data_IF_737302601664
#
_entry.id   IF_737302601664
#
_cell.length_a   1.000
_cell.length_b   1.000
_cell.length_c   1.000
_cell.angle_alpha   90.00
_cell.angle_beta   90.00
_cell.angle_gamma   90.00
#
_symmetry.space_group_name_H-M   'P 1'
#
loop_
_entity.id
_entity.type
_entity.pdbx_description
1 polymer ?
#
# COMPACT_ATOMS: atom_id res chain seq x y z
N UNK A 1 9.11 -34.32 -40.87
CA UNK A 1 10.01 -33.64 -39.27
C UNK A 1 9.45 -32.57 -39.25
N UNK A 2 8.75 -32.23 -38.15
CA UNK A 2 8.28 -31.13 -37.68
C UNK A 2 9.23 -30.62 -36.72
N UNK A 3 10.13 -29.55 -36.69
CA UNK A 3 10.40 -28.85 -35.53
C UNK A 3 9.65 -27.93 -35.13
N UNK A 4 9.14 -28.03 -33.89
CA UNK A 4 8.18 -27.08 -32.66
C UNK A 4 9.28 -26.04 -32.10
N UNK A 5 9.17 -24.48 -32.39
CA UNK A 5 9.31 -23.56 -31.99
C UNK A 5 8.91 -23.45 -30.70
N UNK A 6 9.56 -23.64 -29.88
CA UNK A 6 8.69 -23.55 -28.22
C UNK A 6 9.72 -21.95 -28.20
N UNK A 7 8.99 -20.75 -28.55
CA UNK A 7 8.61 -19.67 -28.42
C UNK A 7 8.54 -18.88 -26.38
N UNK A 8 9.90 -19.09 -25.63
CA UNK A 8 10.02 -19.10 -24.15
C UNK A 8 9.81 -17.86 -24.34
N UNK A 9 8.40 -17.12 -24.20
CA UNK A 9 8.18 -15.56 -23.80
C UNK A 9 8.92 -15.46 -22.40
N UNK A 10 10.24 -14.80 -22.29
CA UNK A 10 10.43 -14.04 -21.39
C UNK A 10 10.13 -13.40 -20.25
N UNK A 11 9.01 -13.55 -19.71
CA UNK A 11 7.76 -12.34 -18.76
C UNK A 11 9.21 -12.00 -18.20
N UNK A 12 9.96 -10.62 -18.39
CA UNK A 12 10.73 -9.61 -17.44
C UNK A 12 9.92 -9.44 -16.55
N UNK A 13 10.14 -9.99 -15.44
CA UNK A 13 9.59 -9.23 -14.16
C UNK A 13 10.19 -8.15 -13.74
N UNK A 14 9.94 -6.63 -14.67
CA UNK A 14 10.61 -5.47 -14.07
C UNK A 14 10.36 -5.79 -12.77
N UNK A 15 11.21 -5.44 -11.89
CA UNK A 15 11.37 -5.32 -10.23
C UNK A 15 10.90 -3.65 -10.31
N UNK A 16 9.67 -3.80 -9.92
CA UNK A 16 9.22 -2.46 -9.88
C UNK A 16 9.76 -1.66 -9.04
N UNK A 17 9.78 -0.08 -9.52
CA UNK A 17 11.01 0.05 -9.13
C UNK A 17 10.05 1.48 -8.32
N UNK A 18 10.99 1.65 -6.81
CA UNK A 18 10.57 2.26 -5.52
C UNK A 18 10.66 3.70 -5.57
N UNK A 19 9.48 4.71 -5.80
CA UNK A 19 9.79 5.87 -5.63
C UNK A 19 9.70 6.83 -4.74
N UNK A 20 9.84 7.92 -4.08
CA UNK A 20 10.18 8.39 -2.79
C UNK A 20 8.94 8.66 -2.80
N UNK A 21 7.84 8.30 -1.47
CA UNK A 21 6.71 8.31 -1.15
C UNK A 21 6.63 9.93 -0.27
N UNK A 22 5.63 10.85 -1.23
CA UNK A 22 4.69 11.57 -0.10
C UNK A 22 3.66 11.68 -0.16
N UNK A 23 2.90 11.96 0.68
CA UNK A 23 1.42 12.00 1.20
C UNK A 23 0.51 12.24 0.19
N UNK A 24 0.97 13.81 -0.17
CA UNK A 24 0.67 14.51 -1.17
C UNK A 24 0.04 13.90 -2.76
N UNK A 25 0.28 13.07 -2.77
CA UNK A 25 0.06 11.74 -3.90
C UNK A 25 -1.47 11.28 -3.66
N UNK A 26 -1.47 11.04 -2.22
CA UNK A 26 -3.20 10.89 -2.16
C UNK A 26 -4.31 12.06 -2.21
N UNK A 27 -3.59 12.57 -2.55
CA UNK A 27 -4.95 14.12 -2.79
C UNK A 27 -5.19 14.97 -1.63
N UNK A 28 -6.38 15.46 -1.52
CA UNK A 28 -6.72 16.02 -1.04
C UNK A 28 -8.44 15.89 -0.52
N UNK A 29 -8.24 15.27 0.50
CA UNK A 29 -10.31 14.75 0.88
C UNK A 29 -11.28 15.90 1.19
N UNK A 30 -12.42 16.47 0.70
CA UNK A 30 -13.42 17.44 1.79
C UNK A 30 -13.62 16.14 2.51
N UNK A 31 -13.90 14.81 3.00
CA UNK A 31 -15.10 14.00 3.13
C UNK A 31 -14.56 13.11 3.08
N UNK A 32 -14.48 11.67 4.24
CA UNK A 32 -14.60 10.48 4.25
C UNK A 32 -14.96 9.86 4.91
N UNK A 33 -15.81 8.87 4.28
CA UNK A 33 -16.43 7.80 5.29
C UNK A 33 -16.29 6.01 5.62
N UNK A 34 -15.72 5.71 6.86
CA UNK A 34 -15.11 4.61 7.01
C UNK A 34 -16.18 3.48 6.45
N UNK A 35 -15.97 2.43 5.36
CA UNK A 35 -17.39 1.49 5.43
C UNK A 35 -17.12 -0.22 5.93
N UNK A 36 -15.91 -0.26 6.40
CA UNK A 36 -15.68 -1.48 7.02
C UNK A 36 -14.52 -1.45 7.82
N UNK A 37 -14.29 -1.92 9.38
CA UNK A 37 -13.36 -1.86 9.97
C UNK A 37 -13.07 -3.43 10.26
N UNK A 38 -11.90 -3.97 10.69
CA UNK A 38 -11.15 -5.10 10.94
C UNK A 38 -11.80 -5.15 12.30
N UNK A 39 -12.83 -6.17 12.61
CA UNK A 39 -13.27 -6.34 13.90
C UNK A 39 -12.36 -7.01 15.14
N UNK A 40 -10.92 -7.41 14.58
CA UNK A 40 -9.63 -7.74 15.64
C UNK A 40 -9.52 -6.76 15.59
N UNK A 41 -7.85 -5.94 16.29
CA UNK A 41 -6.97 -5.02 16.24
C UNK A 41 -7.22 -3.54 15.87
N UNK A 42 -8.20 -2.97 15.22
CA UNK A 42 -8.13 -1.80 14.84
C UNK A 42 -7.81 -0.75 16.09
N UNK A 43 -8.18 -0.74 17.32
CA UNK A 43 -7.97 0.33 18.51
C UNK A 43 -6.38 0.09 18.72
N UNK A 44 -5.95 -1.50 18.28
CA UNK A 44 -4.11 -0.95 18.59
C UNK A 44 -3.14 -1.07 17.52
N UNK A 45 -3.87 -0.78 16.14
CA UNK A 45 -2.98 -0.03 14.86
C UNK A 45 -3.24 1.24 14.96
N UNK A 46 -4.15 2.13 15.56
CA UNK A 46 -4.06 3.78 15.77
C UNK A 46 -4.02 4.14 16.92
N UNK A 47 -4.03 2.82 17.96
CA UNK A 47 -2.78 4.02 19.11
C UNK A 47 -1.50 4.21 19.22
N UNK A 48 -1.55 2.53 18.36
CA UNK A 48 0.24 2.11 19.09
C UNK A 48 0.96 1.78 17.39
N UNK A 49 0.37 0.98 16.58
CA UNK A 49 1.22 0.59 15.70
C UNK A 49 1.64 1.59 15.04
N UNK A 50 0.68 2.12 14.36
CA UNK A 50 0.15 3.55 12.73
C UNK A 50 1.86 4.50 13.51
N UNK A 51 1.93 4.50 14.62
CA UNK A 51 3.04 5.71 15.54
C UNK A 51 4.09 5.58 15.72
N UNK A 52 4.07 4.00 15.66
CA UNK A 52 5.36 3.50 16.00
C UNK A 52 6.46 3.08 14.61
N UNK A 53 5.38 2.31 13.64
CA UNK A 53 5.88 1.37 13.14
C UNK A 53 5.47 2.23 11.53
N UNK A 54 5.20 2.96 11.49
CA UNK A 54 4.33 3.76 10.39
C UNK A 54 4.80 5.17 10.52
N UNK A 55 5.52 5.62 10.58
CA UNK A 55 6.13 7.06 10.89
C UNK A 55 6.19 7.43 9.18
N UNK A 56 5.73 8.21 8.21
CA UNK A 56 6.43 8.68 7.40
C UNK A 56 7.81 9.45 7.50
N UNK A 57 8.73 9.31 6.66
CA UNK A 57 9.79 10.00 6.44
C UNK A 57 10.71 9.89 5.21
N UNK A 58 11.90 10.79 4.79
CA UNK A 58 12.36 10.85 3.94
C UNK A 58 12.95 9.41 3.25
N UNK A 59 13.20 8.61 3.98
CA UNK A 59 13.41 7.35 3.25
C UNK A 59 11.95 6.43 2.89
N UNK A 60 10.85 6.80 3.51
CA UNK A 60 9.36 6.29 2.88
C UNK A 60 9.69 6.31 1.33
N UNK A 61 8.92 4.65 0.61
CA UNK A 61 9.17 4.37 -0.49
C UNK A 61 7.71 3.91 -1.07
N UNK A 62 7.12 4.06 -2.11
CA UNK A 62 6.32 3.36 -2.31
C UNK A 62 6.40 3.04 -3.94
N UNK A 63 5.93 1.98 -4.30
CA UNK A 63 5.19 1.37 -5.40
C UNK A 63 3.80 1.43 -5.50
N UNK A 64 3.47 1.21 -7.28
CA UNK A 64 2.52 1.43 -7.62
C UNK A 64 1.97 0.59 -8.21
N UNK A 65 1.08 -0.69 -8.85
CA UNK A 65 0.66 -1.50 -9.84
C UNK A 65 -0.19 -1.03 -10.53
N UNK A 66 -0.60 -0.27 -11.58
CA UNK A 66 -1.95 0.53 -11.99
C UNK A 66 -2.84 -0.68 -12.31
N UNK A 67 -2.29 -1.82 -12.85
CA UNK A 67 -3.08 -3.19 -13.72
C UNK A 67 -3.70 -3.25 -12.27
N UNK A 68 -3.26 -3.87 -11.13
CA UNK A 68 -4.03 -4.25 -9.91
C UNK A 68 -4.48 -3.00 -9.34
N UNK A 69 -3.90 -1.95 -9.25
CA UNK A 69 -4.57 -0.54 -8.92
C UNK A 69 -4.30 -0.56 -7.53
N UNK A 70 -2.81 -1.01 -7.02
CA UNK A 70 -2.21 -1.22 -5.50
C UNK A 70 -1.01 -0.36 -5.02
N UNK A 71 -0.94 0.05 -4.48
CA UNK A 71 0.25 0.68 -4.09
C UNK A 71 0.96 0.01 -2.94
N UNK A 72 1.96 -0.18 -2.68
CA UNK A 72 2.41 -0.83 -1.23
C UNK A 72 3.34 0.38 -1.14
N UNK A 73 3.54 1.02 0.32
CA UNK A 73 4.39 1.81 0.70
C UNK A 73 5.77 1.12 1.78
N UNK A 74 6.76 1.23 1.92
CA UNK A 74 7.75 0.69 2.94
C UNK A 74 8.13 2.06 3.62
N UNK A 75 8.11 1.78 4.59
CA UNK A 75 8.64 2.39 6.05
C UNK A 75 9.74 1.73 6.39
N UNK A 76 10.88 2.54 6.79
CA UNK A 76 11.98 1.94 7.58
C UNK A 76 11.80 1.26 8.78
N UNK A 77 12.00 0.06 9.32
CA UNK A 77 12.16 -0.62 10.90
C UNK A 77 12.86 0.20 11.24
N UNK A 78 12.80 0.80 12.81
CA UNK A 78 13.51 1.02 13.91
C UNK A 78 13.50 0.04 14.76
N UNK A 79 12.93 -1.50 15.02
CA UNK A 79 12.55 -2.11 15.53
C UNK A 79 13.07 -3.65 15.27
N UNK A 80 14.81 -3.46 16.19
CA UNK A 80 15.18 -4.86 15.69
C UNK A 80 14.77 -5.77 16.22
N UNK A 81 14.06 -6.14 17.33
CA UNK A 81 13.46 -7.03 17.39
C UNK A 81 12.33 -8.04 16.41
N UNK A 82 12.03 -7.23 15.17
CA UNK A 82 11.30 -7.47 13.88
C UNK A 82 11.96 -8.32 12.78
N UNK A 83 13.54 -8.01 13.66
CA UNK A 83 14.25 -8.76 12.53
C UNK A 83 13.93 -8.36 10.90
N UNK A 84 13.73 -7.28 10.59
CA UNK A 84 13.59 -6.73 9.09
C UNK A 84 13.91 -5.69 9.15
N UNK A 85 14.40 -5.24 7.92
CA UNK A 85 14.71 -3.45 7.30
C UNK A 85 13.36 -2.61 7.26
N UNK A 86 12.12 -3.23 6.89
CA UNK A 86 11.07 -2.52 6.40
C UNK A 86 10.04 -2.83 6.70
N UNK A 87 9.05 -1.85 7.20
CA UNK A 87 7.41 -2.51 7.23
C UNK A 87 6.76 -1.91 6.15
N UNK A 88 5.05 -2.60 6.10
CA UNK A 88 4.70 -1.98 4.93
C UNK A 88 3.15 -1.58 5.05
N UNK A 89 2.62 -0.74 4.40
CA UNK A 89 1.36 -0.71 4.13
C UNK A 89 0.95 -0.59 3.10
N UNK A 90 -0.11 -1.81 2.80
CA UNK A 90 -0.42 -1.87 1.25
C UNK A 90 -2.30 -1.51 0.92
N UNK A 91 -2.30 -0.36 -0.32
CA UNK A 91 -3.49 0.30 -0.40
C UNK A 91 -3.99 -0.47 -1.63
N UNK A 92 -5.46 -0.65 -1.86
CA UNK A 92 -5.89 -1.27 -2.78
C UNK A 92 -7.34 -0.27 -3.22
N UNK A 93 -6.94 0.14 -4.23
CA UNK A 93 -7.89 1.07 -5.15
C UNK A 93 -9.35 0.66 -5.90
N UNK A 94 -9.70 0.90 -5.44
CA UNK A 94 -11.52 0.57 -6.31
C UNK A 94 -12.22 2.20 -6.70
N UNK A 95 -12.97 1.77 -7.40
CA UNK A 95 -13.49 3.03 -7.93
C UNK A 95 -13.12 3.93 -8.90
N UNK A 96 -13.77 5.45 -8.99
CA UNK A 96 -12.87 6.60 -9.54
C UNK A 96 -12.25 7.23 -9.11
N UNK A 97 -10.80 7.82 -9.37
CA UNK A 97 -9.98 8.75 -8.74
C UNK A 97 -10.58 10.12 -7.93
N UNK A 98 -11.92 10.68 -8.11
CA UNK A 98 -12.61 11.46 -7.45
C UNK A 98 -13.34 10.75 -6.42
N UNK A 99 -13.74 9.53 -6.20
CA UNK A 99 -14.52 9.02 -5.09
C UNK A 99 -14.00 7.34 -4.69
N UNK A 100 -12.51 7.27 -4.55
CA UNK A 100 -12.09 6.31 -4.54
C UNK A 100 -12.32 5.44 -3.04
N UNK A 101 -12.38 4.59 -3.38
CA UNK A 101 -12.71 3.02 -1.95
C UNK A 101 -11.25 2.99 -2.11
N UNK A 102 -10.93 2.99 -1.05
CA UNK A 102 -9.38 2.42 -0.40
C UNK A 102 -9.55 1.44 0.91
N UNK A 103 -8.62 0.14 0.76
CA UNK A 103 -8.66 -0.88 1.60
C UNK A 103 -7.52 -0.85 1.61
N UNK A 104 -7.35 -0.82 3.29
CA UNK A 104 -5.82 -0.52 3.77
C UNK A 104 -5.49 -1.82 4.61
N UNK A 105 -4.41 -2.40 4.57
CA UNK A 105 -3.65 -3.09 5.13
C UNK A 105 -2.04 -3.10 5.43
N UNK A 106 -2.14 -3.72 6.84
CA UNK A 106 -0.24 -3.50 6.91
C UNK A 106 0.58 -4.76 7.26
N UNK A 107 2.11 -4.69 7.45
CA UNK A 107 2.78 -6.02 7.95
C UNK A 107 3.90 -5.59 8.31
N UNK A 108 3.88 -6.04 9.46
CA UNK A 108 5.21 -5.73 10.45
C UNK A 108 5.72 -7.02 10.41
N UNK A 109 7.46 -7.17 10.69
CA UNK A 109 8.33 -8.20 10.33
C UNK A 109 8.03 -9.10 9.13
N UNK A 110 7.76 -10.39 9.36
CA UNK A 110 8.00 -11.77 8.68
C UNK A 110 6.30 -11.52 8.79
N UNK A 111 5.38 -11.06 9.17
CA UNK A 111 3.61 -11.67 9.29
C UNK A 111 3.29 -11.21 7.81
N UNK A 112 1.76 -12.00 7.41
CA UNK A 112 1.36 -11.54 6.21
C UNK A 112 0.86 -10.04 6.70
N UNK A 113 0.62 -9.85 5.30
CA UNK A 113 -0.58 -8.53 5.38
C UNK A 113 -1.99 -8.37 6.29
N UNK A 114 -2.20 -7.92 7.25
CA UNK A 114 -3.61 -7.81 7.93
C UNK A 114 -4.25 -6.68 7.45
N UNK A 115 -5.81 -7.12 7.14
CA UNK A 115 -6.00 -6.05 7.25
C UNK A 115 -6.74 -4.95 8.19
N UNK A 116 -7.26 -3.49 8.16
CA UNK A 116 -7.12 -2.54 8.94
C UNK A 116 -8.49 -1.95 8.72
N UNK A 117 -8.93 -1.42 7.46
CA UNK A 117 -10.16 -1.03 7.21
C UNK A 117 -10.54 -0.45 5.76
N UNK A 118 -11.55 -0.11 5.42
CA UNK A 118 -11.54 0.34 3.78
C UNK A 118 -12.58 1.59 4.22
N UNK A 119 -12.11 2.83 3.65
CA UNK A 119 -12.51 3.94 3.30
C UNK A 119 -13.46 4.52 1.84
N UNK A 120 -14.02 4.93 1.88
CA UNK A 120 -14.70 6.12 1.26
C UNK A 120 -14.32 7.31 1.05
N UNK A 121 -13.44 7.96 0.17
CA UNK A 121 -13.24 9.30 0.11
C UNK A 121 -14.27 10.14 -1.29
N UNK A 122 -14.34 11.31 -0.97
CA UNK A 122 -14.47 12.25 -1.59
C UNK A 122 -13.63 13.43 -1.81
N UNK A 123 -12.69 13.40 -3.11
CA UNK A 123 -11.58 13.89 -3.14
C UNK A 123 -12.14 15.31 -3.56
N UNK A 124 -11.54 16.50 -2.96
CA UNK A 124 -11.18 17.84 -3.75
C UNK A 124 -10.03 17.82 -5.14
N UNK A 125 -8.98 17.52 -4.57
CA UNK A 125 -7.96 17.19 -5.63
C UNK A 125 -6.98 15.58 -5.34
N UNK A 126 -8.01 14.94 -6.68
CA UNK A 126 -7.62 13.61 -6.95
C UNK A 126 -6.62 12.71 -6.76
N UNK A 127 -6.35 11.66 -6.85
CA UNK A 127 -5.05 10.67 -6.32
C UNK A 127 -4.32 10.47 -7.60
N UNK A 128 -2.76 11.00 -7.48
CA UNK A 128 -1.71 11.07 -8.45
C UNK A 128 -1.00 10.10 -8.37
N UNK A 129 -0.89 9.48 -9.32
CA UNK A 129 0.39 8.29 -9.61
C UNK A 129 1.24 8.66 -10.65
#
# INVERSE_FOLDING_TARGET
MYTLLLFTSSLTTHAAIWHRYNPSLLGVARDQRILKYAGANWGQYEGYDQKRYFKDSNTTCYRYDARRRLMVIRYVNHDKRLKVNYNYRKLVFRHGQKTPIIAYYYRLGHQAFAYLYTIKFWMIHPIRF
#
